data_IF_097182900621
#
_entry.id   IF_097182900621
#
_cell.length_a   1.000
_cell.length_b   1.000
_cell.length_c   1.000
_cell.angle_alpha   90.00
_cell.angle_beta   90.00
_cell.angle_gamma   90.00
#
_symmetry.space_group_name_H-M   'P 1'
#
loop_
_entity.id
_entity.type
_entity.pdbx_description
1 polymer ?
#
# COMPACT_ATOMS: atom_id res chain seq x y z
N UNK A 1 0.91 -8.24 -15.63
CA UNK A 1 2.30 -7.90 -16.78
C UNK A 1 3.31 -8.07 -16.42
N UNK A 2 4.56 -8.19 -16.38
CA UNK A 2 5.85 -7.54 -15.22
C UNK A 2 5.85 -6.73 -15.41
N UNK A 3 5.64 -5.69 -16.45
CA UNK A 3 5.58 -4.05 -16.29
C UNK A 3 4.98 -3.35 -14.87
N UNK A 4 4.08 -4.27 -14.56
CA UNK A 4 3.19 -3.89 -13.28
C UNK A 4 3.62 -4.33 -12.06
N UNK A 5 4.99 -5.21 -12.11
CA UNK A 5 5.42 -5.52 -10.69
C UNK A 5 6.70 -5.04 -10.41
N UNK A 6 6.72 -4.45 -9.18
CA UNK A 6 8.09 -4.32 -8.44
C UNK A 6 8.14 -5.10 -7.67
N UNK A 7 9.44 -5.80 -7.79
CA UNK A 7 10.00 -6.65 -6.14
C UNK A 7 10.93 -5.83 -5.37
N UNK A 8 10.53 -5.76 -4.37
CA UNK A 8 11.53 -5.19 -2.89
C UNK A 8 11.85 -6.01 -1.95
N UNK A 9 12.14 -5.56 -1.17
CA UNK A 9 13.05 -5.89 0.32
C UNK A 9 11.59 -5.89 1.53
N UNK A 10 10.83 -6.75 1.07
CA UNK A 10 9.24 -7.02 1.43
C UNK A 10 7.98 -5.43 1.00
N UNK A 11 6.67 -5.60 1.66
CA UNK A 11 5.97 -4.82 1.65
C UNK A 11 6.59 -3.39 2.12
N UNK A 12 7.21 -3.22 3.63
CA UNK A 12 7.79 -2.19 4.34
C UNK A 12 8.57 -1.19 2.99
N UNK A 13 9.77 -1.88 2.36
CA UNK A 13 10.35 -0.83 1.42
C UNK A 13 9.28 -0.25 0.40
N UNK A 14 8.02 -0.99 -0.31
CA UNK A 14 7.10 -0.86 -0.93
C UNK A 14 6.22 0.50 -0.49
N UNK A 15 5.80 0.77 0.74
CA UNK A 15 5.43 1.58 1.47
C UNK A 15 6.47 3.03 1.48
N UNK A 16 7.62 2.53 1.60
CA UNK A 16 8.83 3.75 1.83
C UNK A 16 8.53 4.35 0.45
N UNK A 17 8.98 3.62 -0.19
CA UNK A 17 8.48 3.75 -2.08
C UNK A 17 7.64 4.76 -2.81
N UNK A 18 6.67 4.38 -2.01
CA UNK A 18 5.75 5.17 -2.61
C UNK A 18 5.21 6.59 -1.42
N UNK A 19 5.95 6.69 -0.37
CA UNK A 19 5.89 7.94 0.05
C UNK A 19 6.96 8.71 -0.48
N UNK A 20 8.27 7.97 -0.80
CA UNK A 20 9.30 8.84 -1.15
C UNK A 20 9.01 9.42 -2.56
N UNK A 21 7.68 8.91 -3.48
CA UNK A 21 7.89 9.13 -5.27
C UNK A 21 6.74 9.83 -4.93
N UNK A 22 5.80 10.03 -4.38
CA UNK A 22 4.55 10.49 -4.50
C UNK A 22 4.35 11.71 -3.27
N UNK A 23 5.15 11.74 -1.90
CA UNK A 23 5.40 12.99 -1.89
C UNK A 23 6.40 13.86 -1.21
N UNK A 24 5.77 15.04 -0.97
CA UNK A 24 7.24 15.97 -0.75
C UNK A 24 7.43 16.57 0.98
N UNK A 25 8.14 16.42 1.33
CA UNK A 25 8.47 16.40 2.61
C UNK A 25 7.91 18.00 3.26
N UNK A 26 7.24 18.44 4.37
CA UNK A 26 6.28 19.41 4.79
C UNK A 26 5.49 20.33 3.92
N UNK A 27 5.20 19.54 2.95
CA UNK A 27 4.06 20.13 1.94
C UNK A 27 2.62 18.61 2.05
N UNK A 28 3.05 17.96 1.99
CA UNK A 28 2.15 16.68 1.45
C UNK A 28 1.92 15.67 3.04
N UNK A 29 0.58 14.93 2.45
CA UNK A 29 0.12 14.23 3.42
C UNK A 29 0.24 12.86 2.90
N UNK A 30 0.64 11.64 3.33
CA UNK A 30 -0.30 10.91 3.96
C UNK A 30 -1.58 10.59 4.59
N UNK A 31 -2.22 9.76 4.56
CA UNK A 31 -3.54 9.10 5.18
C UNK A 31 -3.75 7.70 5.35
N UNK A 32 -4.04 7.21 6.60
CA UNK A 32 -4.25 5.62 6.92
C UNK A 32 -5.86 5.44 8.21
N UNK A 33 -5.95 4.69 8.57
CA UNK A 33 -7.04 4.85 9.28
C UNK A 33 -6.78 3.41 10.49
N UNK A 34 -6.75 3.44 11.26
CA UNK A 34 -6.33 3.39 12.96
C UNK A 34 -7.57 2.46 13.14
N UNK A 35 -7.57 1.63 14.06
CA UNK A 35 -5.77 1.04 14.45
C UNK A 35 -6.05 -0.16 13.04
N UNK A 36 -4.44 0.24 12.78
CA UNK A 36 -3.80 -0.38 11.14
C UNK A 36 -2.00 -0.60 11.80
N UNK A 37 -1.39 -0.98 11.15
CA UNK A 37 -0.10 -1.41 10.58
C UNK A 37 0.84 -0.01 11.31
N UNK A 38 1.69 -0.10 11.62
CA UNK A 38 2.25 0.61 12.20
C UNK A 38 3.51 1.19 11.18
N UNK A 39 3.90 0.92 10.30
CA UNK A 39 5.58 1.15 9.63
C UNK A 39 4.53 2.69 8.67
N UNK A 40 3.23 2.91 8.44
CA UNK A 40 2.42 3.92 7.58
C UNK A 40 3.30 4.90 8.07
N UNK A 41 3.03 5.09 9.80
CA UNK A 41 3.22 6.36 10.59
C UNK A 41 4.90 6.88 10.55
N UNK A 42 5.80 5.59 10.51
CA UNK A 42 6.99 5.37 10.93
C UNK A 42 7.90 5.64 9.67
N UNK A 43 7.56 4.88 8.53
CA UNK A 43 7.77 5.69 7.27
C UNK A 43 7.98 6.95 6.79
N UNK A 44 6.31 7.48 7.11
CA UNK A 44 6.17 8.87 6.52
C UNK A 44 6.88 10.12 7.30
N UNK A 45 6.49 10.16 8.63
CA UNK A 45 7.50 10.44 9.88
C UNK A 45 9.34 10.53 9.92
N UNK A 46 9.77 9.57 9.27
CA UNK A 46 11.55 9.64 8.93
C UNK A 46 11.38 9.94 7.72
N UNK A 47 10.77 10.38 6.85
CA UNK A 47 10.72 10.87 5.62
C UNK A 47 10.67 12.44 5.74
N UNK A 48 9.79 12.86 6.68
CA UNK A 48 9.02 13.86 7.22
C UNK A 48 7.88 14.91 6.50
N UNK A 49 7.03 13.45 6.02
CA UNK A 49 5.76 13.93 5.49
C UNK A 49 4.48 13.60 6.68
N UNK A 50 3.76 14.56 6.64
CA UNK A 50 3.05 14.65 7.50
C UNK A 50 2.02 13.62 7.29
N UNK A 51 1.27 13.14 8.69
CA UNK A 51 0.52 11.97 8.40
C UNK A 51 -0.69 12.11 9.41
N UNK A 52 -1.99 12.09 8.41
CA UNK A 52 -3.15 12.18 8.67
C UNK A 52 -4.33 10.98 8.89
N UNK A 53 -4.56 11.02 10.13
CA UNK A 53 -5.72 9.78 10.36
C UNK A 53 -7.29 10.04 10.63
N UNK A 54 -8.04 8.90 10.22
CA UNK A 54 -9.03 9.00 10.02
C UNK A 54 -9.50 7.32 10.89
N UNK A 55 -9.77 7.42 12.21
CA UNK A 55 -10.34 6.16 12.66
C UNK A 55 -11.34 5.46 12.14
N UNK A 56 -11.23 4.01 12.24
CA UNK A 56 -12.22 3.16 11.73
C UNK A 56 -13.11 3.50 12.57
N UNK A 57 -14.27 2.77 11.90
CA UNK A 57 -15.77 2.93 12.62
C UNK A 57 -15.56 1.94 13.25
N UNK A 58 -16.94 1.67 13.95
CA UNK A 58 -17.05 0.70 15.16
C UNK A 58 -17.10 -1.06 14.71
N UNK A 59 -17.48 -0.99 13.71
CA UNK A 59 -17.41 -2.37 12.56
C UNK A 59 -16.13 -2.22 11.93
N UNK A 60 -15.05 -1.81 12.18
CA UNK A 60 -14.02 -1.60 11.68
C UNK A 60 -13.80 -1.41 10.08
N UNK A 61 -14.65 -1.06 9.90
CA UNK A 61 -14.82 -0.52 8.23
C UNK A 61 -14.84 1.55 7.77
N UNK A 62 -14.09 1.79 7.01
CA UNK A 62 -13.45 3.03 6.75
C UNK A 62 -14.77 4.01 6.60
N UNK A 63 -14.08 5.29 7.64
CA UNK A 63 -15.33 6.55 7.94
C UNK A 63 -15.14 7.28 6.36
N UNK A 64 -15.68 6.89 5.52
CA UNK A 64 -15.24 7.51 4.28
C UNK A 64 -15.88 9.31 4.22
N UNK A 65 -16.99 9.45 4.82
CA UNK A 65 -17.05 11.47 4.63
C UNK A 65 -15.79 11.84 6.05
N UNK A 66 -15.04 10.74 6.97
CA UNK A 66 -13.76 11.28 7.70
C UNK A 66 -12.30 11.85 6.62
N UNK A 67 -12.52 10.64 6.14
CA UNK A 67 -11.52 10.48 4.92
C UNK A 67 -11.60 12.14 4.04
N UNK A 68 -13.30 12.31 3.30
CA UNK A 68 -12.95 12.89 2.70
C UNK A 68 -12.83 14.29 3.17
N UNK A 69 -12.96 14.40 4.29
CA UNK A 69 -12.63 15.89 4.97
C UNK A 69 -11.14 16.29 5.24
N UNK A 70 -10.45 15.19 5.04
CA UNK A 70 -8.93 14.84 5.35
C UNK A 70 -8.40 14.76 3.84
N UNK A 71 -8.59 14.47 3.18
CA UNK A 71 -7.72 14.76 1.65
C UNK A 71 -7.31 15.88 1.45
N UNK A 72 -7.19 16.92 1.75
CA UNK A 72 -7.52 18.43 0.76
C UNK A 72 -5.19 17.91 1.32
N UNK A 73 -4.48 18.00 0.31
CA UNK A 73 -2.75 17.93 0.30
C UNK A 73 -2.33 16.00 0.96
N UNK A 74 -3.72 14.95 0.74
CA UNK A 74 -3.17 13.81 0.86
C UNK A 74 -2.44 13.21 -0.65
N UNK A 75 -1.27 13.08 -0.80
CA UNK A 75 -0.71 12.26 -1.66
C UNK A 75 -0.71 10.78 -1.54
N UNK A 76 -0.75 9.94 -0.98
CA UNK A 76 -0.97 8.54 -0.49
C UNK A 76 -2.38 7.98 0.32
N UNK A 77 -3.37 7.32 0.31
CA UNK A 77 -3.52 6.56 1.48
C UNK A 77 -3.65 5.68 1.51
N UNK A 78 -3.23 4.83 2.69
CA UNK A 78 -2.85 3.57 2.94
C UNK A 78 -4.27 2.60 3.46
N UNK A 79 -4.55 1.42 3.16
CA UNK A 79 -5.66 0.63 3.39
C UNK A 79 -5.08 -0.73 3.95
N UNK A 80 -5.23 -1.20 4.63
CA UNK A 80 -5.09 -2.93 4.93
C UNK A 80 -5.67 -3.71 4.85
N UNK A 81 -5.72 -4.49 4.11
CA UNK A 81 -7.38 -5.26 3.67
C UNK A 81 -6.64 -6.71 3.56
N UNK A 82 -6.66 -7.89 4.30
CA UNK A 82 -6.74 -8.14 5.80
C UNK A 82 -6.19 -7.12 6.82
N UNK A 83 -7.09 -6.40 7.71
CA UNK A 83 -6.58 -5.21 8.31
C UNK A 83 -5.47 -6.04 9.55
N UNK A 84 -3.98 -5.53 9.96
CA UNK A 84 -3.39 -5.50 10.99
C UNK A 84 -3.73 -4.67 12.42
N UNK A 85 -4.21 -4.44 12.99
CA UNK A 85 -4.13 -5.98 14.03
C UNK A 85 -6.11 -6.71 13.74
N UNK A 86 -6.72 -6.00 13.24
CA UNK A 86 -8.48 -6.40 13.67
C UNK A 86 -8.74 -7.69 12.55
N UNK A 87 -7.92 -7.81 11.57
CA UNK A 87 -8.42 -8.79 10.46
C UNK A 87 -9.65 -8.56 10.20
N UNK A 88 -9.96 -7.67 9.82
CA UNK A 88 -11.34 -7.39 8.99
C UNK A 88 -10.63 -7.21 7.74
N UNK A 89 -11.65 -7.42 6.68
CA UNK A 89 -11.67 -7.28 4.97
C UNK A 89 -12.63 -5.95 5.20
N UNK A 90 -11.88 -5.11 4.05
CA UNK A 90 -13.09 -3.73 3.93
C UNK A 90 -13.66 -4.37 3.07
N UNK A 91 -15.24 -3.50 3.22
CA UNK A 91 -15.92 -3.37 2.25
C UNK A 91 -15.58 -3.03 0.84
N UNK A 92 -15.94 -4.30 -0.55
CA UNK A 92 -15.90 -3.78 -1.69
C UNK A 92 -16.39 -2.30 -1.77
N UNK A 93 -17.36 -2.19 -1.60
CA UNK A 93 -18.22 -0.90 -2.16
C UNK A 93 -17.13 -0.07 -1.55
N UNK A 94 -17.31 0.12 -0.26
CA UNK A 94 -16.58 0.89 0.52
C UNK A 94 -15.06 1.68 0.16
N UNK A 95 -14.50 0.13 -0.46
CA UNK A 95 -13.17 0.68 -1.38
C UNK A 95 -13.29 1.08 -2.57
N UNK A 96 -14.41 0.80 -3.23
CA UNK A 96 -14.96 1.83 -5.14
C UNK A 96 -14.72 3.12 -4.78
N UNK A 97 -15.52 3.69 -3.64
CA UNK A 97 -15.99 4.47 -3.31
C UNK A 97 -14.78 5.45 -2.76
N UNK A 98 -13.69 5.14 -2.33
CA UNK A 98 -12.51 5.32 -1.92
C UNK A 98 -11.84 5.41 -3.24
N UNK A 99 -11.68 4.93 -4.03
CA UNK A 99 -10.62 4.68 -5.44
C UNK A 99 -11.54 6.08 -6.51
N UNK A 100 -12.76 6.19 -5.79
CA UNK A 100 -14.00 7.41 -6.78
C UNK A 100 -13.29 8.81 -6.09
N UNK A 101 -13.80 8.73 -5.05
CA UNK A 101 -13.41 10.14 -4.10
C UNK A 101 -11.84 10.24 -4.22
N UNK A 102 -10.64 9.41 -4.39
CA UNK A 102 -8.96 9.79 -4.53
C UNK A 102 -8.92 9.99 -6.10
N UNK A 103 -9.65 9.63 -6.83
CA UNK A 103 -9.20 9.52 -8.31
C UNK A 103 -8.49 11.20 -8.96
N UNK A 104 -7.52 11.05 -9.18
CA UNK A 104 -6.58 12.53 -9.89
C UNK A 104 -6.14 13.35 -8.85
N UNK A 105 -6.32 12.63 -7.05
CA UNK A 105 -5.91 13.22 -6.25
C UNK A 105 -5.03 12.78 -5.26
N UNK A 106 -5.22 11.26 -5.27
CA UNK A 106 -4.41 10.17 -4.11
C UNK A 106 -3.78 9.22 -5.24
N UNK A 107 -2.45 8.21 -4.64
CA UNK A 107 -2.19 7.40 -4.54
C UNK A 107 -3.31 6.15 -3.67
N UNK A 108 -4.55 5.29 -3.64
CA UNK A 108 -4.77 4.36 -3.04
C UNK A 108 -3.72 3.30 -2.94
N UNK A 109 -3.08 3.11 -1.52
CA UNK A 109 -2.45 1.68 -1.26
C UNK A 109 -3.31 0.55 -0.79
N UNK A 110 -3.92 -0.61 -1.56
CA UNK A 110 -4.29 -1.74 -0.51
C UNK A 110 -3.34 -2.59 0.00
N UNK A 111 -2.71 -2.68 1.23
CA UNK A 111 -2.10 -3.41 1.79
C UNK A 111 -2.44 -4.81 2.21
N UNK A 112 -2.24 -5.40 1.16
CA UNK A 112 -2.50 -7.18 0.81
C UNK A 112 -1.51 -8.16 1.62
N UNK A 113 -0.78 -7.77 2.64
CA UNK A 113 0.17 -8.64 3.46
C UNK A 113 -0.15 -9.86 3.83
N UNK A 114 -1.67 -10.03 4.15
CA UNK A 114 -2.27 -11.16 4.67
C UNK A 114 -3.80 -11.68 3.60
N UNK A 115 -3.27 -11.49 2.58
CA UNK A 115 -4.30 -11.39 1.32
C UNK A 115 -4.48 -13.43 1.11
N UNK A 116 -3.36 -14.05 1.16
CA UNK A 116 -3.57 -15.58 1.39
C UNK A 116 -4.47 -16.26 1.80
N UNK A 117 -4.69 -15.22 3.17
CA UNK A 117 -5.76 -15.95 3.98
C UNK A 117 -7.30 -15.82 3.56
N UNK A 118 -7.19 -14.77 2.77
CA UNK A 118 -8.51 -14.47 1.85
C UNK A 118 -8.64 -13.87 0.68
N UNK A 119 -8.24 -15.26 -0.19
CA UNK A 119 -7.63 -14.48 -1.77
C UNK A 119 -8.80 -14.05 -2.36
N UNK A 120 -10.41 -14.20 -2.39
CA UNK A 120 -11.40 -13.73 -3.02
C UNK A 120 -11.49 -12.47 -2.84
N UNK A 121 -10.43 -11.51 -1.80
CA UNK A 121 -10.86 -10.25 -1.30
C UNK A 121 -9.86 -9.46 -2.06
N UNK A 122 -8.63 -9.73 -2.64
CA UNK A 122 -7.57 -9.41 -3.57
C UNK A 122 -8.58 -8.06 -4.76
N UNK A 123 -7.70 -7.12 -4.68
CA UNK A 123 -8.09 -5.90 -5.33
C UNK A 123 -7.35 -5.84 -6.74
N UNK A 124 -6.39 -7.00 -6.76
CA UNK A 124 -5.26 -6.73 -7.70
C UNK A 124 -5.77 -6.83 -9.02
N UNK A 125 -7.27 -7.78 -9.15
CA UNK A 125 -8.03 -7.70 -10.99
C UNK A 125 -8.88 -5.82 -11.06
N UNK A 126 -8.32 -4.93 -10.04
CA UNK A 126 -8.95 -3.67 -10.63
C UNK A 126 -7.99 -2.51 -10.73
N UNK A 127 -7.09 -3.09 -10.93
CA UNK A 127 -5.60 -2.48 -11.21
C UNK A 127 -5.61 -1.76 -12.82
N UNK A 128 -6.73 -2.41 -13.51
CA UNK A 128 -7.20 -1.56 -15.01
C UNK A 128 -8.37 -0.78 -14.63
N UNK A 129 -8.90 -0.70 -13.71
CA UNK A 129 -10.21 -0.05 -13.69
C UNK A 129 -9.57 1.26 -12.60
N UNK A 130 -8.32 1.26 -11.87
CA UNK A 130 -7.74 2.03 -10.96
C UNK A 130 -6.70 2.26 -11.49
N UNK A 131 -6.35 3.31 -12.36
CA UNK A 131 -4.37 3.57 -12.09
C UNK A 131 -3.79 4.15 -11.32
N UNK A 132 -4.78 4.63 -10.14
CA UNK A 132 -4.09 4.89 -8.90
C UNK A 132 -4.31 4.08 -7.95
N UNK A 133 -4.69 3.10 -7.95
CA UNK A 133 -4.76 1.54 -7.09
C UNK A 133 -3.22 1.10 -7.36
N UNK A 134 -2.47 0.73 -6.00
CA UNK A 134 -1.09 -0.12 -5.62
C UNK A 134 -1.68 -1.04 -4.76
N UNK A 135 -1.15 -2.01 -5.40
CA UNK A 135 -1.48 -3.25 -4.13
C UNK A 135 0.31 -3.90 -3.40
N UNK A 136 0.16 -3.80 -2.44
CA UNK A 136 1.03 -4.55 -1.63
C UNK A 136 0.97 -5.63 -1.23
N UNK A 137 1.89 -6.70 -1.72
CA UNK A 137 2.06 -8.12 -1.22
C UNK A 137 3.54 -8.65 -0.49
N UNK A 138 3.51 -9.58 0.00
CA UNK A 138 4.58 -9.85 1.03
C UNK A 138 4.80 -11.51 0.88
N UNK A 139 5.96 -12.03 1.14
CA UNK A 139 6.41 -13.79 1.20
C UNK A 139 6.44 -13.47 2.80
N UNK A 140 6.56 -12.76 3.61
CA UNK A 140 6.62 -12.55 4.87
C UNK A 140 5.57 -13.42 6.22
N UNK A 141 4.40 -13.56 5.58
CA UNK A 141 2.72 -13.61 6.48
C UNK A 141 2.63 -15.60 5.88
N UNK A 142 1.92 -15.16 5.18
CA UNK A 142 1.81 -16.59 4.73
C UNK A 142 2.24 -18.06 4.39
N UNK A 143 3.24 -17.48 3.67
CA UNK A 143 4.88 -17.95 3.07
C UNK A 143 5.94 -18.54 4.01
N UNK A 144 5.90 -17.78 5.46
CA UNK A 144 6.46 -18.04 6.58
C UNK A 144 7.97 -17.65 5.91
N UNK A 145 8.43 -16.99 5.07
CA UNK A 145 9.40 -15.89 4.43
C UNK A 145 10.05 -14.95 5.57
N UNK A 146 9.62 -14.28 6.31
CA UNK A 146 9.94 -13.40 7.05
C UNK A 146 11.48 -12.68 6.60
N UNK A 147 12.13 -13.77 7.18
CA UNK A 147 13.33 -13.55 6.73
C UNK A 147 13.91 -13.14 5.77
N UNK A 148 13.56 -13.80 4.87
CA UNK A 148 13.86 -13.89 2.88
C UNK A 148 13.90 -12.16 2.70
N UNK A 149 12.96 -11.33 3.96
CA UNK A 149 12.66 -9.72 3.04
C UNK A 149 12.35 -9.79 1.47
N UNK A 150 11.60 -10.29 0.98
CA UNK A 150 10.70 -9.72 -0.54
C UNK A 150 9.37 -9.82 -0.39
N UNK A 151 8.94 -8.55 -1.20
CA UNK A 151 7.79 -8.31 -1.22
C UNK A 151 7.50 -7.95 -2.36
N UNK A 152 6.55 -7.56 -2.73
CA UNK A 152 5.69 -7.43 -4.59
C UNK A 152 5.08 -5.46 -4.58
N UNK A 153 5.16 -4.56 -5.29
CA UNK A 153 4.53 -3.89 -5.35
C UNK A 153 3.61 -4.09 -6.48
N UNK A 154 2.40 -4.21 -7.01
CA UNK A 154 1.73 -4.31 -8.17
C UNK A 154 0.68 -2.88 -8.38
N UNK A 155 0.85 -2.52 -9.55
CA UNK A 155 0.39 -1.18 -9.86
C UNK A 155 0.13 -1.47 -11.36
N UNK A 156 -0.04 0.07 -11.87
CA UNK A 156 -0.37 0.48 -13.19
C UNK A 156 1.04 0.90 -13.65
N UNK A 157 1.88 0.76 -14.87
CA UNK A 157 2.83 0.26 -15.11
C UNK A 157 3.83 1.81 -15.16
N UNK A 158 3.07 3.08 -15.64
CA UNK A 158 3.33 4.39 -14.66
C UNK A 158 4.01 4.88 -13.43
N UNK A 159 2.93 4.09 -12.35
CA UNK A 159 3.40 4.24 -10.90
C UNK A 159 4.73 3.36 -10.60
N UNK A 160 4.63 2.30 -11.56
CA UNK A 160 5.50 1.07 -11.34
C UNK A 160 7.32 1.83 -12.43
N UNK A 161 6.84 2.55 -13.42
CA UNK A 161 8.21 3.25 -14.06
C UNK A 161 8.66 4.55 -12.73
N UNK A 162 7.68 5.17 -12.02
CA UNK A 162 7.66 6.15 -11.16
C UNK A 162 8.90 5.22 -9.89
N UNK A 163 8.21 4.71 -9.69
CA UNK A 163 9.31 3.80 -8.39
C UNK A 163 10.30 2.94 -8.52
N UNK A 164 10.56 2.92 -10.02
CA UNK A 164 12.05 2.32 -10.31
C UNK A 164 12.98 3.53 -10.33
N UNK A 165 12.64 4.77 -10.33
CA UNK A 165 13.76 5.79 -9.80
C UNK A 165 13.98 6.19 -8.87
N UNK A 166 13.08 5.66 -8.00
CA UNK A 166 13.25 5.54 -6.22
C UNK A 166 14.00 4.59 -5.70
N UNK A 167 13.70 3.41 -6.00
CA UNK A 167 14.36 2.35 -5.61
C UNK A 167 15.63 1.87 -6.01
N UNK A 168 17.07 1.33 -4.57
CA UNK A 168 17.87 1.98 -4.61
C UNK A 168 18.09 0.32 -6.00
N UNK A 169 19.61 0.58 -6.71
CA UNK A 169 19.99 -0.32 -7.82
C UNK A 169 20.11 -1.84 -6.86
N UNK A 170 19.54 -3.00 -6.93
CA UNK A 170 19.83 -4.40 -6.74
C UNK A 170 18.77 -4.23 -5.20
N UNK A 171 18.05 -4.07 -5.26
CA UNK A 171 17.16 -4.26 -4.10
C UNK A 171 16.55 -5.57 -3.47
N UNK A 172 17.25 -7.02 -4.14
CA UNK A 172 17.11 -8.13 -3.92
C UNK A 172 18.30 -8.69 -4.06
N UNK A 173 19.18 -9.61 -3.44
CA UNK A 173 20.26 -10.37 -3.54
C UNK A 173 20.08 -11.60 -4.76
N UNK A 174 20.54 -12.55 -5.32
CA UNK A 174 20.53 -13.25 -6.31
C UNK A 174 19.78 -14.52 -5.17
N UNK A 175 20.39 -14.81 -4.03
CA UNK A 175 19.83 -16.01 -3.37
C UNK A 175 18.63 -15.93 -2.74
N UNK A 176 18.05 -14.85 -2.33
CA UNK A 176 16.78 -14.27 -1.99
C UNK A 176 15.92 -14.32 -2.99
N UNK A 177 16.10 -13.76 -4.92
CA UNK A 177 15.16 -13.76 -5.75
C UNK A 177 15.22 -15.16 -6.11
N UNK A 178 16.10 -16.31 -6.57
CA UNK A 178 16.51 -17.85 -6.49
C UNK A 178 15.60 -18.64 -5.35
N UNK A 179 15.07 -18.43 -4.34
CA UNK A 179 14.20 -18.98 -3.23
C UNK A 179 12.88 -18.40 -3.35
N UNK A 180 12.56 -16.95 -3.52
CA UNK A 180 11.35 -16.76 -4.08
C UNK A 180 10.88 -17.14 -5.43
N UNK A 181 11.64 -17.71 -6.58
CA UNK A 181 11.30 -18.31 -7.59
C UNK A 181 10.71 -19.83 -7.47
N UNK A 182 11.07 -20.28 -6.30
CA UNK A 182 10.85 -21.81 -5.99
C UNK A 182 9.38 -21.98 -5.34
#
# INVERSE_FOLDING_TARGET
KPEQVLVSRGADEGIELLIRAFCEPGEDAVLYCPPTYGMYSVSAETIGVECRTVPTLADWQLDLPGIEARLDGVKVVFVCSPNNPTGQIIDPQSMRDLLEMTRGKAIVVADEAYIEFCPQATLAGWLSDYPHLVVLRTLSKAFALAGLRCGFTLANAEVINVLLKVIAPYPLSTPVADIAAQ
#
